data_IF_253810720036
#
_entry.id   IF_253810720036
#
_cell.length_a   1.000
_cell.length_b   1.000
_cell.length_c   1.000
_cell.angle_alpha   90.00
_cell.angle_beta   90.00
_cell.angle_gamma   90.00
#
_symmetry.space_group_name_H-M   'P 1'
#
loop_
_entity.id
_entity.type
_entity.pdbx_description
1 polymer ?
2 non-polymer ?
3 water ?
#
# COMPACT_ATOMS: atom_id res chain seq x y z
N UNK A 14 28.15 -11.85 -9.99
CA UNK A 14 28.09 -13.03 -10.90
C UNK A 14 26.68 -13.62 -10.89
N UNK A 15 25.87 -13.19 -9.91
CA UNK A 15 24.50 -13.64 -9.78
C UNK A 15 23.52 -12.49 -10.07
N UNK A 16 22.93 -12.46 -11.26
CA UNK A 16 21.90 -11.48 -11.59
C UNK A 16 20.52 -12.12 -11.49
N UNK A 17 19.58 -11.41 -10.90
CA UNK A 17 18.29 -11.98 -10.57
C UNK A 17 17.21 -11.43 -11.49
N UNK A 18 16.36 -12.33 -11.99
CA UNK A 18 15.22 -11.92 -12.79
C UNK A 18 13.93 -12.43 -12.19
N UNK A 19 12.86 -11.69 -12.41
CA UNK A 19 11.52 -12.09 -12.00
C UNK A 19 10.54 -11.58 -13.05
N UNK A 20 9.66 -12.47 -13.48
CA UNK A 20 8.69 -12.16 -14.53
C UNK A 20 9.27 -11.45 -15.75
N UNK A 21 10.52 -11.77 -16.10
CA UNK A 21 11.11 -11.31 -17.34
C UNK A 21 12.02 -10.10 -17.23
N UNK A 22 12.14 -9.54 -16.03
CA UNK A 22 12.96 -8.34 -15.83
C UNK A 22 13.93 -8.50 -14.69
N UNK A 23 15.06 -7.77 -14.77
CA UNK A 23 16.08 -7.81 -13.73
C UNK A 23 15.47 -7.33 -12.43
N UNK A 24 15.92 -7.89 -11.31
CA UNK A 24 15.40 -7.50 -10.01
C UNK A 24 16.41 -6.62 -9.30
N UNK A 25 15.98 -5.42 -8.90
CA UNK A 25 16.83 -4.51 -8.13
C UNK A 25 16.46 -4.62 -6.66
N UNK A 26 17.44 -5.04 -5.85
CA UNK A 26 17.24 -5.17 -4.43
C UNK A 26 17.88 -3.99 -3.69
N UNK A 27 17.14 -3.46 -2.72
CA UNK A 27 17.62 -2.32 -1.94
C UNK A 27 17.52 -2.64 -0.45
N UNK A 28 18.49 -2.16 0.32
CA UNK A 28 18.48 -2.38 1.75
C UNK A 28 17.81 -1.24 2.49
N UNK A 29 17.07 -1.58 3.53
CA UNK A 29 16.56 -0.60 4.46
C UNK A 29 17.70 -0.17 5.38
N UNK A 30 17.62 1.03 5.92
CA UNK A 30 18.51 1.40 7.01
C UNK A 30 18.33 0.37 8.11
N UNK A 31 19.37 -0.38 8.40
CA UNK A 31 19.29 -1.50 9.34
C UNK A 31 18.64 -1.14 10.67
N UNK A 32 19.11 -0.08 11.34
CA UNK A 32 18.55 0.26 12.64
C UNK A 32 17.05 0.46 12.54
N UNK A 33 16.61 1.28 11.59
CA UNK A 33 15.19 1.57 11.43
C UNK A 33 14.39 0.28 11.21
N UNK A 34 14.91 -0.61 10.38
CA UNK A 34 14.24 -1.88 10.12
C UNK A 34 14.05 -2.63 11.43
N UNK A 35 15.06 -2.55 12.27
CA UNK A 35 15.06 -3.24 13.56
C UNK A 35 13.88 -2.77 14.42
N UNK A 36 13.73 -1.46 14.53
CA UNK A 36 12.70 -0.88 15.38
C UNK A 36 11.32 -0.97 14.74
N UNK A 37 11.26 -0.92 13.41
CA UNK A 37 9.98 -1.06 12.73
C UNK A 37 9.45 -2.45 13.00
N UNK A 38 10.35 -3.42 12.99
CA UNK A 38 9.99 -4.78 13.29
C UNK A 38 9.28 -4.85 14.64
N UNK A 39 9.82 -4.13 15.60
CA UNK A 39 9.28 -4.17 16.95
C UNK A 39 7.87 -3.62 17.01
N UNK A 40 7.60 -2.52 16.31
CA UNK A 40 6.30 -1.89 16.45
C UNK A 40 5.20 -2.57 15.65
N UNK A 41 5.53 -3.20 14.52
CA UNK A 41 4.49 -3.85 13.73
C UNK A 41 4.25 -5.27 14.22
N UNK A 42 5.24 -5.85 14.89
CA UNK A 42 5.11 -7.21 15.40
C UNK A 42 4.87 -7.23 16.90
N UNK A 43 4.85 -6.04 17.51
CA UNK A 43 4.56 -5.93 18.93
C UNK A 43 3.23 -6.58 19.28
N UNK A 44 3.13 -7.15 20.48
CA UNK A 44 1.84 -7.56 20.99
C UNK A 44 1.03 -6.31 21.35
N UNK A 45 -0.27 -6.50 21.53
CA UNK A 45 -1.16 -5.46 22.02
C UNK A 45 -1.27 -4.26 21.10
N UNK A 46 -1.10 -4.48 19.80
CA UNK A 46 -1.33 -3.42 18.82
C UNK A 46 -2.76 -3.47 18.30
N UNK A 47 -3.23 -2.37 17.75
CA UNK A 47 -4.52 -2.34 17.09
C UNK A 47 -4.34 -2.69 15.61
N UNK A 48 -4.26 -3.98 15.29
CA UNK A 48 -3.87 -4.40 13.94
C UNK A 48 -4.84 -3.95 12.85
N UNK A 49 -6.10 -3.72 13.23
CA UNK A 49 -7.14 -3.33 12.30
C UNK A 49 -6.79 -2.09 11.47
N UNK A 50 -6.01 -1.20 12.06
CA UNK A 50 -5.78 0.10 11.44
C UNK A 50 -5.07 0.01 10.09
N UNK A 51 -4.44 -1.13 9.80
CA UNK A 51 -3.74 -1.26 8.52
C UNK A 51 -4.66 -0.89 7.36
N UNK A 52 -5.94 -1.28 7.47
CA UNK A 52 -6.89 -1.04 6.41
C UNK A 52 -7.28 0.44 6.34
N UNK A 53 -7.32 1.08 7.50
CA UNK A 53 -7.55 2.51 7.57
C UNK A 53 -6.47 3.23 6.79
N UNK A 54 -5.23 2.80 7.01
CA UNK A 54 -4.09 3.48 6.45
C UNK A 54 -4.05 3.29 4.93
N UNK A 55 -4.30 2.07 4.46
CA UNK A 55 -4.21 1.81 3.02
C UNK A 55 -5.36 2.47 2.26
N UNK A 56 -6.54 2.51 2.87
CA UNK A 56 -7.68 3.16 2.24
C UNK A 56 -7.44 4.66 2.16
N UNK A 57 -6.79 5.19 3.19
CA UNK A 57 -6.42 6.59 3.23
C UNK A 57 -5.46 6.95 2.11
N UNK A 58 -4.49 6.07 1.86
CA UNK A 58 -3.53 6.29 0.77
C UNK A 58 -4.19 6.13 -0.60
N UNK A 59 -5.14 5.23 -0.69
CA UNK A 59 -5.83 4.99 -1.96
C UNK A 59 -6.69 6.21 -2.31
N UNK A 60 -7.32 6.79 -1.30
CA UNK A 60 -8.13 7.97 -1.51
C UNK A 60 -7.27 9.17 -1.93
N UNK A 61 -6.15 9.39 -1.23
CA UNK A 61 -5.22 10.43 -1.64
C UNK A 61 -4.77 10.22 -3.08
N UNK A 62 -4.46 8.97 -3.43
CA UNK A 62 -4.00 8.66 -4.79
C UNK A 62 -5.05 8.99 -5.84
N UNK A 63 -6.33 8.81 -5.50
CA UNK A 63 -7.42 9.17 -6.42
C UNK A 63 -7.59 10.69 -6.50
N UNK A 64 -7.52 11.36 -5.35
CA UNK A 64 -7.53 12.83 -5.32
C UNK A 64 -6.43 13.45 -6.16
N UNK A 65 -5.23 12.90 -6.05
CA UNK A 65 -4.12 13.39 -6.84
C UNK A 65 -4.40 13.20 -8.33
N UNK A 66 -4.89 12.03 -8.71
CA UNK A 66 -5.22 11.80 -10.10
C UNK A 66 -6.27 12.80 -10.57
N UNK A 67 -7.34 12.98 -9.81
CA UNK A 67 -8.41 13.85 -10.24
C UNK A 67 -7.87 15.25 -10.47
N UNK A 68 -7.11 15.76 -9.50
CA UNK A 68 -6.59 17.12 -9.59
C UNK A 68 -5.68 17.30 -10.83
N UNK A 69 -4.75 16.38 -11.02
CA UNK A 69 -3.84 16.45 -12.17
C UNK A 69 -4.58 16.34 -13.51
N UNK A 70 -5.61 15.49 -13.58
CA UNK A 70 -6.41 15.38 -14.81
C UNK A 70 -7.09 16.70 -15.12
N UNK A 71 -7.67 17.32 -14.10
CA UNK A 71 -8.35 18.59 -14.31
C UNK A 71 -7.37 19.64 -14.83
N UNK A 72 -6.21 19.75 -14.21
CA UNK A 72 -5.21 20.71 -14.69
C UNK A 72 -4.76 20.40 -16.12
N UNK A 73 -4.56 19.11 -16.41
CA UNK A 73 -4.16 18.72 -17.76
C UNK A 73 -5.15 19.22 -18.78
N UNK A 74 -6.44 19.01 -18.50
CA UNK A 74 -7.49 19.41 -19.41
C UNK A 74 -7.44 20.91 -19.67
N UNK A 75 -7.30 21.68 -18.60
CA UNK A 75 -7.23 23.13 -18.74
C UNK A 75 -6.17 23.48 -19.78
N UNK A 76 -5.00 22.88 -19.64
CA UNK A 76 -3.88 23.19 -20.50
C UNK A 76 -4.06 22.61 -21.90
N UNK A 77 -4.69 21.45 -22.00
CA UNK A 77 -5.00 20.88 -23.30
C UNK A 77 -5.98 21.77 -24.07
N UNK A 78 -6.99 22.28 -23.37
CA UNK A 78 -7.98 23.17 -24.00
C UNK A 78 -7.33 24.42 -24.56
N UNK A 79 -6.68 25.18 -23.68
CA UNK A 79 -6.09 26.46 -24.06
C UNK A 79 -5.18 26.31 -25.28
N UNK A 80 -4.64 25.12 -25.49
CA UNK A 80 -3.77 24.87 -26.63
C UNK A 80 -2.59 25.83 -26.60
N UNK A 81 -1.80 25.82 -27.67
CA UNK A 81 -0.62 26.68 -27.76
C UNK A 81 0.43 26.08 -28.71
N UNK A 114 -13.76 13.39 -17.31
CA UNK A 114 -14.00 12.14 -18.00
C UNK A 114 -14.08 10.96 -17.04
N UNK A 115 -13.02 10.15 -16.96
CA UNK A 115 -13.03 8.96 -16.12
C UNK A 115 -12.73 9.30 -14.67
N UNK A 116 -12.80 10.58 -14.32
CA UNK A 116 -12.69 10.97 -12.92
C UNK A 116 -13.85 10.28 -12.19
N UNK A 117 -14.91 9.96 -12.93
CA UNK A 117 -16.08 9.30 -12.39
C UNK A 117 -15.80 7.82 -12.07
N UNK A 118 -14.81 7.26 -12.74
CA UNK A 118 -14.49 5.86 -12.54
C UNK A 118 -13.57 5.64 -11.33
N UNK A 119 -13.20 6.71 -10.62
CA UNK A 119 -12.26 6.58 -9.50
C UNK A 119 -12.86 5.76 -8.37
N UNK A 120 -12.18 4.67 -8.02
CA UNK A 120 -12.72 3.71 -7.07
C UNK A 120 -11.64 2.96 -6.30
N UNK A 121 -11.99 2.53 -5.10
CA UNK A 121 -11.12 1.72 -4.28
C UNK A 121 -11.73 0.33 -4.13
N UNK A 122 -10.93 -0.72 -4.34
CA UNK A 122 -11.46 -2.08 -4.30
C UNK A 122 -10.71 -2.93 -3.30
N UNK A 123 -11.46 -3.75 -2.57
CA UNK A 123 -10.89 -4.64 -1.58
C UNK A 123 -11.41 -6.05 -1.87
N UNK A 124 -10.51 -7.03 -2.04
CA UNK A 124 -10.64 -8.44 -2.41
C UNK A 124 -9.84 -9.39 -1.52
N UNK A 125 -10.55 -10.16 -0.67
CA UNK A 125 -9.95 -11.25 0.05
C UNK A 125 -9.88 -12.46 -0.84
N UNK A 126 -8.90 -13.32 -0.60
CA UNK A 126 -8.80 -14.61 -1.28
C UNK A 126 -8.34 -15.62 -0.23
N UNK A 127 -9.31 -16.35 0.33
CA UNK A 127 -9.06 -17.26 1.44
C UNK A 127 -8.12 -18.37 1.05
N UNK A 128 -8.17 -18.81 -0.20
CA UNK A 128 -7.37 -19.96 -0.61
C UNK A 128 -5.90 -19.58 -0.72
N UNK A 129 -5.61 -18.36 -1.16
CA UNK A 129 -4.23 -17.89 -1.24
C UNK A 129 -3.79 -17.17 0.03
N UNK A 130 -4.72 -16.97 0.97
CA UNK A 130 -4.43 -16.20 2.19
C UNK A 130 -3.98 -14.77 1.88
N UNK A 131 -4.59 -14.14 0.88
CA UNK A 131 -4.25 -12.76 0.54
C UNK A 131 -5.43 -11.81 0.61
N UNK A 132 -5.12 -10.58 1.01
CA UNK A 132 -6.07 -9.46 0.94
C UNK A 132 -5.47 -8.38 0.04
N UNK A 133 -6.25 -7.99 -0.98
CA UNK A 133 -5.77 -7.08 -1.99
C UNK A 133 -6.55 -5.77 -1.96
N UNK A 134 -5.82 -4.66 -1.86
CA UNK A 134 -6.44 -3.34 -1.98
C UNK A 134 -5.97 -2.62 -3.24
N UNK A 135 -6.90 -2.22 -4.09
CA UNK A 135 -6.57 -1.66 -5.39
C UNK A 135 -7.23 -0.30 -5.57
N UNK A 136 -6.48 0.64 -6.12
CA UNK A 136 -7.06 1.90 -6.54
C UNK A 136 -6.70 2.14 -8.00
N UNK A 137 -7.49 2.97 -8.66
CA UNK A 137 -7.17 3.37 -10.02
C UNK A 137 -6.72 4.83 -9.98
N UNK A 138 -5.98 5.17 -8.94
CA UNK A 138 -5.51 6.51 -8.72
C UNK A 138 -4.26 6.79 -9.50
N UNK A 139 -3.45 7.70 -8.98
CA UNK A 139 -2.33 8.24 -9.71
C UNK A 139 -1.28 7.19 -10.06
N UNK A 140 -1.09 6.21 -9.19
CA UNK A 140 -0.01 5.25 -9.35
C UNK A 140 1.36 5.84 -9.04
N UNK A 141 2.40 5.01 -9.14
CA UNK A 141 3.78 5.46 -8.94
C UNK A 141 4.71 4.92 -10.03
N UNK A 142 5.71 5.70 -10.44
CA UNK A 142 6.73 5.23 -11.36
C UNK A 142 7.85 4.59 -10.58
N UNK A 143 8.81 3.98 -11.28
CA UNK A 143 9.89 3.27 -10.61
C UNK A 143 10.53 4.14 -9.53
N UNK A 144 10.83 5.38 -9.89
CA UNK A 144 11.57 6.26 -9.00
C UNK A 144 10.79 6.60 -7.74
N UNK A 145 9.52 6.96 -7.90
CA UNK A 145 8.67 7.28 -6.76
C UNK A 145 8.56 6.06 -5.87
N UNK A 146 8.52 4.89 -6.50
CA UNK A 146 8.30 3.65 -5.79
C UNK A 146 9.48 3.30 -4.90
N UNK A 147 10.68 3.53 -5.41
CA UNK A 147 11.88 3.26 -4.63
C UNK A 147 12.08 4.31 -3.53
N UNK A 148 11.83 5.56 -3.86
CA UNK A 148 12.07 6.65 -2.92
C UNK A 148 10.91 6.86 -1.95
N UNK A 149 9.68 6.75 -2.43
CA UNK A 149 8.50 6.89 -1.57
C UNK A 149 8.28 5.72 -0.62
N UNK A 150 8.16 4.53 -1.18
CA UNK A 150 7.93 3.33 -0.38
C UNK A 150 9.21 2.77 0.20
N UNK A 151 10.34 3.14 -0.40
CA UNK A 151 11.65 2.61 -0.01
C UNK A 151 12.22 3.16 1.28
N UNK A 152 11.60 4.20 1.84
CA UNK A 152 12.06 4.73 3.12
C UNK A 152 11.00 4.54 4.20
N UNK A 153 11.40 3.91 5.30
CA UNK A 153 10.47 3.55 6.36
C UNK A 153 10.09 4.79 7.18
N UNK A 154 11.09 5.46 7.75
CA UNK A 154 10.83 6.66 8.54
C UNK A 154 10.06 7.70 7.70
N UNK A 155 8.76 7.48 7.53
CA UNK A 155 7.91 8.47 6.89
C UNK A 155 7.65 9.59 7.88
N UNK A 156 6.59 10.33 7.67
CA UNK A 156 6.23 11.43 8.54
C UNK A 156 5.66 10.88 9.86
N UNK A 157 4.61 10.07 9.76
CA UNK A 157 3.94 9.53 10.93
C UNK A 157 4.77 8.52 11.69
N UNK A 158 5.45 7.64 10.96
CA UNK A 158 6.30 6.64 11.58
C UNK A 158 7.44 7.32 12.35
N UNK A 159 8.09 8.30 11.73
CA UNK A 159 9.18 9.04 12.38
C UNK A 159 8.68 9.74 13.64
N UNK A 160 7.51 10.35 13.52
CA UNK A 160 6.87 11.00 14.66
C UNK A 160 6.74 10.01 15.82
N UNK A 161 6.04 8.91 15.57
CA UNK A 161 5.83 7.86 16.56
C UNK A 161 7.15 7.45 17.21
N UNK A 162 8.08 6.99 16.39
CA UNK A 162 9.38 6.56 16.88
C UNK A 162 10.04 7.59 17.79
N UNK A 163 9.95 8.88 17.44
CA UNK A 163 10.59 9.92 18.24
C UNK A 163 9.93 10.03 19.61
N UNK A 164 8.61 9.94 19.64
CA UNK A 164 7.88 10.02 20.89
C UNK A 164 8.23 8.84 21.78
N UNK A 165 8.20 7.63 21.22
CA UNK A 165 8.68 6.48 21.95
C UNK A 165 10.06 6.81 22.52
N UNK A 166 10.97 7.22 21.65
CA UNK A 166 12.34 7.52 22.06
C UNK A 166 12.39 8.53 23.21
N UNK A 167 11.53 9.54 23.14
CA UNK A 167 11.51 10.57 24.17
C UNK A 167 10.64 10.15 25.35
N UNK A 168 10.20 8.91 25.34
CA UNK A 168 9.37 8.37 26.42
C UNK A 168 7.99 8.98 26.47
N UNK A 169 7.49 9.44 25.33
CA UNK A 169 6.21 10.14 25.29
C UNK A 169 5.09 9.26 24.76
N UNK A 170 5.45 8.10 24.22
CA UNK A 170 4.46 7.20 23.64
C UNK A 170 4.88 5.75 23.86
N UNK A 171 3.90 4.90 24.18
CA UNK A 171 4.13 3.48 24.33
C UNK A 171 4.28 2.84 22.94
N UNK A 172 5.11 1.81 22.88
CA UNK A 172 5.52 1.24 21.61
C UNK A 172 4.48 0.33 20.98
N UNK A 173 3.38 0.08 21.67
CA UNK A 173 2.29 -0.72 21.10
C UNK A 173 1.22 0.14 20.42
N UNK A 174 1.42 1.45 20.41
CA UNK A 174 0.37 2.40 20.00
C UNK A 174 0.43 2.83 18.53
N UNK A 175 1.02 2.00 17.67
CA UNK A 175 1.11 2.31 16.24
C UNK A 175 -0.22 2.85 15.71
N UNK A 176 -1.33 2.35 16.26
CA UNK A 176 -2.65 2.71 15.80
C UNK A 176 -3.03 4.17 15.97
N UNK A 177 -2.60 4.81 17.06
CA UNK A 177 -2.75 6.16 17.55
C UNK A 177 -2.05 7.14 16.64
N UNK A 178 -1.24 6.59 15.73
CA UNK A 178 -0.51 7.41 14.79
C UNK A 178 -0.95 7.01 13.39
N UNK A 179 -0.60 7.81 12.41
CA UNK A 179 -0.95 7.52 11.01
C UNK A 179 0.32 7.12 10.31
N UNK A 180 0.73 5.87 10.49
CA UNK A 180 2.03 5.46 10.02
C UNK A 180 2.01 5.09 8.54
N UNK A 181 0.81 4.95 7.99
CA UNK A 181 0.67 4.70 6.57
C UNK A 181 0.94 3.28 6.12
N UNK A 182 1.50 3.18 4.92
CA UNK A 182 1.68 1.91 4.21
C UNK A 182 2.29 0.79 5.04
N UNK A 183 3.37 1.07 5.74
CA UNK A 183 4.09 0.02 6.45
C UNK A 183 3.27 -0.63 7.56
N UNK A 184 2.12 -0.04 7.90
CA UNK A 184 1.20 -0.67 8.83
C UNK A 184 0.65 -1.97 8.23
N UNK A 185 0.81 -2.17 6.93
CA UNK A 185 0.38 -3.41 6.30
C UNK A 185 1.05 -4.58 6.99
N UNK A 186 2.25 -4.33 7.51
CA UNK A 186 3.01 -5.39 8.15
C UNK A 186 2.47 -5.77 9.52
N UNK A 187 1.46 -5.07 9.99
CA UNK A 187 0.77 -5.47 11.21
C UNK A 187 0.14 -6.84 11.00
N UNK A 188 -0.26 -7.12 9.76
CA UNK A 188 -1.06 -8.30 9.47
C UNK A 188 -0.48 -9.15 8.33
N UNK A 189 0.71 -8.77 7.84
CA UNK A 189 1.28 -9.44 6.67
C UNK A 189 2.69 -9.95 6.89
N UNK A 190 2.96 -11.14 6.37
CA UNK A 190 4.32 -11.66 6.29
C UNK A 190 5.07 -11.01 5.16
N UNK A 191 4.37 -10.79 4.05
CA UNK A 191 4.98 -10.28 2.85
C UNK A 191 4.01 -9.34 2.17
N UNK A 192 4.53 -8.24 1.62
CA UNK A 192 3.68 -7.31 0.90
C UNK A 192 4.22 -7.07 -0.50
N UNK A 193 3.32 -7.17 -1.49
CA UNK A 193 3.63 -6.78 -2.85
C UNK A 193 2.84 -5.56 -3.26
N UNK A 194 3.43 -4.76 -4.13
CA UNK A 194 2.76 -3.62 -4.69
C UNK A 194 2.98 -3.64 -6.20
N UNK A 195 1.89 -3.63 -6.94
CA UNK A 195 1.96 -3.50 -8.39
C UNK A 195 1.32 -2.17 -8.71
N UNK A 196 2.08 -1.30 -9.36
CA UNK A 196 1.65 0.06 -9.60
C UNK A 196 2.02 0.49 -11.02
N UNK A 197 1.06 1.10 -11.72
CA UNK A 197 1.32 1.66 -13.04
C UNK A 197 0.97 3.14 -13.08
N UNK A 198 1.91 3.94 -13.55
CA UNK A 198 1.69 5.39 -13.67
C UNK A 198 1.40 5.75 -15.11
N UNK A 199 2.14 5.15 -16.04
CA UNK A 199 1.97 5.46 -17.45
C UNK A 199 2.53 4.38 -18.35
N UNK A 200 1.70 3.40 -18.70
CA UNK A 200 2.10 2.36 -19.65
C UNK A 200 3.09 1.34 -19.08
N UNK A 201 3.74 1.66 -17.96
CA UNK A 201 4.68 0.72 -17.34
C UNK A 201 4.24 0.27 -15.95
N UNK A 202 4.45 -1.02 -15.67
CA UNK A 202 4.05 -1.60 -14.40
C UNK A 202 5.27 -2.12 -13.66
N UNK A 203 5.37 -1.74 -12.40
CA UNK A 203 6.46 -2.16 -11.54
C UNK A 203 5.94 -2.86 -10.30
N UNK A 204 6.70 -3.84 -9.84
CA UNK A 204 6.37 -4.60 -8.65
C UNK A 204 7.40 -4.35 -7.55
N UNK A 205 6.90 -3.97 -6.39
CA UNK A 205 7.68 -3.78 -5.18
C UNK A 205 7.31 -4.92 -4.24
N UNK A 206 8.30 -5.52 -3.60
CA UNK A 206 8.02 -6.60 -2.67
C UNK A 206 9.01 -6.63 -1.51
N UNK A 207 8.50 -6.92 -0.31
CA UNK A 207 9.33 -7.04 0.87
C UNK A 207 8.63 -7.85 1.94
N UNK A 208 9.44 -8.51 2.77
CA UNK A 208 8.95 -9.17 3.96
C UNK A 208 9.47 -8.41 5.16
N UNK A 209 9.94 -7.20 4.90
CA UNK A 209 10.46 -6.31 5.93
C UNK A 209 11.65 -6.91 6.69
N UNK A 210 12.44 -7.75 6.03
CA UNK A 210 13.60 -8.35 6.66
C UNK A 210 14.91 -7.87 6.04
N UNK A 211 15.09 -6.56 5.96
CA UNK A 211 16.37 -6.00 5.55
C UNK A 211 16.34 -5.29 4.22
N UNK A 212 15.45 -5.72 3.33
CA UNK A 212 15.44 -5.16 1.99
C UNK A 212 14.09 -5.28 1.31
N UNK A 213 13.95 -4.60 0.18
CA UNK A 213 12.78 -4.73 -0.66
C UNK A 213 13.27 -4.91 -2.09
N UNK A 214 12.41 -5.42 -2.97
CA UNK A 214 12.82 -5.60 -4.34
C UNK A 214 11.92 -4.83 -5.28
N UNK A 215 12.49 -4.37 -6.39
CA UNK A 215 11.71 -3.74 -7.44
C UNK A 215 12.06 -4.37 -8.78
N UNK A 216 11.03 -4.71 -9.56
CA UNK A 216 11.24 -5.14 -10.92
C UNK A 216 10.06 -4.76 -11.78
N UNK A 217 10.29 -4.65 -13.09
CA UNK A 217 9.21 -4.35 -13.99
C UNK A 217 8.44 -5.61 -14.33
N UNK A 218 7.16 -5.45 -14.64
CA UNK A 218 6.35 -6.53 -15.16
C UNK A 218 5.97 -6.17 -16.59
N UNK A 219 6.70 -6.71 -17.56
CA UNK A 219 6.57 -6.30 -18.95
C UNK A 219 5.24 -6.71 -19.60
N UNK A 220 4.66 -7.82 -19.16
CA UNK A 220 3.40 -8.29 -19.75
C UNK A 220 2.35 -8.55 -18.66
N UNK A 221 1.99 -7.51 -17.92
CA UNK A 221 0.97 -7.63 -16.88
C UNK A 221 -0.42 -7.82 -17.49
N UNK A 222 -0.45 -8.06 -18.80
CA UNK A 222 -1.70 -8.34 -19.50
C UNK A 222 -2.29 -9.69 -19.08
N UNK A 223 -1.76 -10.24 -18.00
CA UNK A 223 -2.34 -11.43 -17.40
C UNK A 223 -3.46 -11.00 -16.46
N UNK A 224 -3.34 -9.78 -15.93
CA UNK A 224 -4.37 -9.20 -15.07
C UNK A 224 -4.84 -7.88 -15.68
N UNK A 225 -6.14 -7.77 -15.93
CA UNK A 225 -6.72 -6.53 -16.41
C UNK A 225 -6.82 -5.52 -15.26
N UNK A 228 -5.42 -3.13 -13.52
CA UNK A 228 -5.01 -1.72 -13.54
C UNK A 228 -5.03 -1.21 -14.97
N UNK A 229 -6.10 -0.52 -15.33
CA UNK A 229 -6.28 -0.04 -16.68
C UNK A 229 -5.33 1.11 -17.02
N UNK A 230 -5.72 2.33 -16.66
CA UNK A 230 -4.95 3.50 -17.04
C UNK A 230 -3.77 3.71 -16.13
N UNK A 231 -4.07 3.84 -14.84
CA UNK A 231 -3.05 3.97 -13.83
C UNK A 231 -3.67 3.41 -12.55
N UNK A 232 -2.85 3.16 -11.55
CA UNK A 232 -3.38 2.61 -10.31
C UNK A 232 -2.35 1.86 -9.50
N UNK A 233 -2.78 1.37 -8.36
CA UNK A 233 -1.90 0.66 -7.47
C UNK A 233 -2.63 -0.50 -6.82
N UNK A 234 -2.02 -1.68 -6.89
CA UNK A 234 -2.59 -2.91 -6.38
C UNK A 234 -1.70 -3.44 -5.26
N UNK A 235 -2.24 -3.49 -4.04
CA UNK A 235 -1.47 -3.91 -2.88
C UNK A 235 -1.92 -5.27 -2.39
N UNK A 236 -1.02 -6.25 -2.47
CA UNK A 236 -1.35 -7.62 -2.09
C UNK A 236 -0.74 -7.94 -0.75
N UNK A 237 -1.60 -8.12 0.25
CA UNK A 237 -1.16 -8.51 1.58
C UNK A 237 -1.18 -10.03 1.74
N UNK A 238 -0.02 -10.62 2.03
CA UNK A 238 0.07 -12.04 2.30
C UNK A 238 0.00 -12.20 3.81
N UNK A 239 -1.16 -12.62 4.28
CA UNK A 239 -1.53 -12.45 5.68
C UNK A 239 -0.82 -13.41 6.61
N UNK A 240 -0.49 -12.90 7.79
CA UNK A 240 0.04 -13.73 8.86
C UNK A 240 -0.99 -14.76 9.24
N UNK A 241 -0.51 -15.92 9.69
CA UNK A 241 -1.38 -17.02 10.06
C UNK A 241 -2.44 -16.56 11.06
N UNK A 242 -2.05 -15.76 12.05
CA UNK A 242 -2.97 -15.36 13.10
C UNK A 242 -3.94 -14.25 12.67
N UNK A 243 -3.96 -13.91 11.38
CA UNK A 243 -4.73 -12.77 10.91
C UNK A 243 -5.76 -13.12 9.84
N UNK A 244 -6.27 -14.34 9.83
CA UNK A 244 -7.13 -14.75 8.72
C UNK A 244 -8.56 -14.19 8.84
N UNK A 245 -8.87 -13.50 9.94
CA UNK A 245 -10.20 -12.90 10.06
C UNK A 245 -10.35 -11.76 9.05
N UNK A 246 -9.24 -11.23 8.58
CA UNK A 246 -9.26 -10.16 7.59
C UNK A 246 -9.56 -10.73 6.21
N UNK A 247 -9.77 -12.03 6.13
CA UNK A 247 -10.23 -12.66 4.90
C UNK A 247 -11.75 -12.75 4.93
N UNK A 248 -12.36 -12.38 6.06
CA UNK A 248 -13.80 -12.56 6.24
C UNK A 248 -14.59 -11.32 5.83
N UNK A 249 -15.70 -11.57 5.15
CA UNK A 249 -16.55 -10.52 4.60
C UNK A 249 -17.06 -9.59 5.70
N UNK A 250 -17.64 -10.15 6.75
CA UNK A 250 -18.23 -9.33 7.81
C UNK A 250 -17.17 -8.43 8.44
N UNK A 251 -15.94 -8.95 8.53
CA UNK A 251 -14.86 -8.20 9.17
C UNK A 251 -14.41 -7.02 8.33
N UNK A 252 -14.31 -7.25 7.03
CA UNK A 252 -13.93 -6.18 6.10
C UNK A 252 -14.98 -5.08 6.12
N UNK A 253 -16.25 -5.48 6.03
CA UNK A 253 -17.34 -4.53 6.06
C UNK A 253 -17.29 -3.68 7.33
N UNK A 254 -17.06 -4.35 8.45
CA UNK A 254 -16.96 -3.65 9.72
C UNK A 254 -15.86 -2.58 9.68
N UNK A 255 -14.72 -2.94 9.13
CA UNK A 255 -13.59 -2.02 9.11
C UNK A 255 -13.82 -0.88 8.13
N UNK A 256 -14.35 -1.22 6.95
CA UNK A 256 -14.67 -0.21 5.96
C UNK A 256 -15.58 0.85 6.55
N UNK A 257 -16.55 0.42 7.35
CA UNK A 257 -17.51 1.32 7.95
C UNK A 257 -16.87 2.18 9.02
N UNK A 258 -15.92 1.61 9.75
CA UNK A 258 -15.26 2.34 10.79
C UNK A 258 -14.30 3.37 10.20
N UNK A 259 -13.66 3.04 9.09
CA UNK A 259 -12.57 3.87 8.59
C UNK A 259 -12.91 4.66 7.32
N UNK A 260 -14.17 4.62 6.89
CA UNK A 260 -14.57 5.19 5.59
C UNK A 260 -15.35 6.48 5.69
N UNK A 261 -15.78 6.81 6.90
CA UNK A 261 -16.81 7.83 7.06
C UNK A 261 -16.50 9.09 6.29
N UNK A 262 -15.22 9.43 6.16
CA UNK A 262 -14.81 10.67 5.52
C UNK A 262 -14.08 10.46 4.19
N UNK A 263 -14.12 9.23 3.68
CA UNK A 263 -13.55 8.93 2.38
C UNK A 263 -14.62 9.12 1.31
N UNK A 264 -14.37 10.04 0.39
CA UNK A 264 -15.35 10.44 -0.62
C UNK A 264 -15.09 9.79 -1.98
N UNK A 265 -14.59 8.55 -1.96
CA UNK A 265 -14.48 7.74 -3.16
C UNK A 265 -15.15 6.41 -2.84
N UNK A 266 -15.91 5.86 -3.80
CA UNK A 266 -16.58 4.62 -3.48
C UNK A 266 -15.58 3.50 -3.18
N UNK A 267 -15.98 2.61 -2.28
CA UNK A 267 -15.19 1.44 -1.97
C UNK A 267 -16.00 0.20 -2.26
N UNK A 268 -15.40 -0.70 -3.02
CA UNK A 268 -16.05 -1.93 -3.40
C UNK A 268 -15.39 -3.12 -2.71
N UNK A 269 -16.17 -3.87 -1.94
CA UNK A 269 -15.65 -5.09 -1.35
C UNK A 269 -16.18 -6.29 -2.09
N UNK A 270 -15.30 -7.11 -2.67
CA UNK A 270 -15.73 -8.32 -3.35
C UNK A 270 -16.02 -9.42 -2.33
N UNK A 271 -17.11 -10.15 -2.57
CA UNK A 271 -17.56 -11.24 -1.72
C UNK A 271 -17.80 -10.81 -0.29
X LIG B 1 0.88 8.03 4.84
X LIG B 1 2.23 8.83 4.06
X LIG B 1 2.76 9.84 5.04
X LIG B 1 1.75 9.34 2.72
X LIG B 1 3.41 7.77 3.81
X LIG B 1 3.22 6.22 3.34
X LIG B 1 1.83 5.71 3.63
X LIG B 1 4.40 5.45 3.88
X LIG B 1 3.39 6.32 1.76
X LIG B 1 4.57 6.90 1.21
X LIG B 1 4.21 7.49 -0.12
X LIG B 1 3.93 6.46 -1.08
X LIG B 1 2.96 8.32 -0.09
X LIG B 1 3.19 9.68 0.32
X LIG B 1 2.49 8.28 -1.52
X LIG B 1 3.09 9.34 -2.27
X LIG B 1 2.97 6.94 -2.02
X LIG B 1 1.79 6.04 -2.11
X LIG B 1 1.52 5.30 -0.90
X LIG B 1 0.32 4.58 -1.33
X LIG B 1 -0.01 4.89 -2.61
X LIG B 1 0.95 5.88 -3.12
X LIG B 1 0.82 6.33 -4.39
X LIG B 1 -0.19 5.92 -5.17
X LIG B 1 -1.10 5.02 -4.78
X LIG B 1 -1.08 4.49 -3.54
X LIG B 1 -2.03 3.60 -3.16
#
# INVERSE_FOLDING_TARGET
MGSSHHHHHHSSGRENLYFQGSPVEKYNFKAEVNKVMDIIVNSLYTDKDVFLRELISNASDACDKKRIILENNKLIKDAEVVTNEEIKNETEKEKTENVNESTDKKENVEEEKNDIKKLIIKIKPDKEKKTLTITDNGIGMDKSELINNLGTIAQSGTAKFLKQIEEGKADSNLIGQFGVGFYSSFLVSNRVEVYTKKEDQIYRWSSDLKGSFSVNEIKKYDQEYDDIKGSGTKIILHLKEECDEYLEDYKLKELIKKYSEFIKFPIEIWSE
AN2 N3B PB O2B O1B O3A PA O1A O2A O5' C5' C4' O4' C3' O3' C2' O2' C1' N9 C8 N7 C5 C4 N3 C2 N1 C6 N6
#
